data_IF_102912185325
#
_entry.id   IF_102912185325
#
_cell.length_a   1.000
_cell.length_b   1.000
_cell.length_c   1.000
_cell.angle_alpha   90.00
_cell.angle_beta   90.00
_cell.angle_gamma   90.00
#
_symmetry.space_group_name_H-M   'P 1'
#
loop_
_entity.id
_entity.type
_entity.pdbx_description
1 polymer ?
#
# COMPACT_ATOMS: atom_id res chain seq x y z
N UNK A 1 -3.72 -34.66 4.23
CA UNK A 1 -3.18 -33.49 4.17
C UNK A 1 -4.18 -32.48 4.33
N UNK A 2 -4.49 -31.95 5.60
CA UNK A 2 -5.60 -31.24 6.07
C UNK A 2 -5.65 -29.59 5.80
N UNK A 3 -5.80 -28.90 5.20
CA UNK A 3 -5.76 -27.27 5.37
C UNK A 3 -6.97 -27.15 6.15
N UNK A 4 -6.22 -26.22 7.19
CA UNK A 4 -7.18 -25.89 8.49
C UNK A 4 -7.72 -24.52 8.15
N UNK A 5 -8.65 -24.01 7.91
CA UNK A 5 -9.41 -23.09 7.31
C UNK A 5 -9.86 -22.58 8.91
N UNK A 6 -9.68 -21.08 9.51
CA UNK A 6 -10.00 -20.97 11.11
C UNK A 6 -10.96 -19.55 10.34
N UNK A 7 -12.26 -20.09 10.38
CA UNK A 7 -13.64 -18.90 10.22
C UNK A 7 -13.83 -18.50 11.42
N UNK A 8 -13.52 -17.21 11.95
CA UNK A 8 -14.09 -16.13 12.94
C UNK A 8 -14.81 -15.07 12.41
N UNK A 9 -16.50 -15.21 12.72
CA UNK A 9 -17.41 -14.78 12.60
C UNK A 9 -17.08 -13.45 13.55
N UNK A 10 -16.47 -12.49 13.32
CA UNK A 10 -16.34 -11.44 14.11
C UNK A 10 -17.95 -10.59 14.37
N UNK A 11 -18.99 -10.99 12.96
CA UNK A 11 -20.34 -9.88 13.05
C UNK A 11 -19.88 -8.56 12.82
N UNK A 12 -18.94 -8.46 12.59
CA UNK A 12 -17.94 -6.88 11.91
C UNK A 12 -18.69 -5.98 11.12
N UNK A 13 -18.63 -4.64 11.13
CA UNK A 13 -19.38 -4.02 9.78
C UNK A 13 -18.40 -4.10 8.79
N UNK A 14 -18.35 -3.52 7.79
CA UNK A 14 -17.03 -3.64 6.36
C UNK A 14 -15.75 -3.56 6.82
N UNK A 15 -15.31 -4.50 6.71
CA UNK A 15 -13.91 -4.52 7.28
C UNK A 15 -13.13 -3.47 5.79
N UNK A 16 -12.14 -2.46 6.24
CA UNK A 16 -11.72 -1.86 4.98
C UNK A 16 -9.92 -1.70 5.03
N UNK A 17 -9.67 -2.97 6.34
CA UNK A 17 -8.41 -2.71 6.03
C UNK A 17 -7.89 -4.34 6.61
N UNK A 18 -7.18 -4.99 5.90
CA UNK A 18 -6.49 -6.22 6.60
C UNK A 18 -5.11 -6.33 6.28
N UNK A 19 -4.11 -5.70 7.50
CA UNK A 19 -2.76 -5.49 7.33
C UNK A 19 -2.12 -6.80 8.28
N UNK A 20 -1.60 -8.02 7.79
CA UNK A 20 -0.94 -8.65 8.40
C UNK A 20 1.06 -8.67 8.96
N UNK A 21 1.29 -8.88 9.67
CA UNK A 21 2.52 -9.04 10.36
C UNK A 21 3.41 -10.01 10.47
N UNK A 22 4.88 -10.41 10.29
CA UNK A 22 5.36 -11.43 10.75
C UNK A 22 5.00 -12.47 11.74
N UNK A 23 4.93 -11.95 12.65
CA UNK A 23 4.53 -12.20 14.07
C UNK A 23 3.13 -12.87 14.17
N UNK A 24 2.29 -12.88 12.98
CA UNK A 24 1.00 -13.80 12.91
C UNK A 24 -0.07 -13.11 13.45
N UNK A 25 0.22 -11.75 13.99
CA UNK A 25 -0.53 -10.61 14.06
C UNK A 25 -1.06 -10.05 12.72
N UNK A 26 -2.77 -9.86 12.78
CA UNK A 26 -3.00 -8.93 11.87
C UNK A 26 -4.20 -7.85 12.52
N UNK A 27 -3.85 -6.48 11.69
CA UNK A 27 -4.41 -5.08 11.80
C UNK A 27 -5.60 -5.66 10.96
N UNK A 28 -6.97 -4.94 11.54
CA UNK A 28 -8.48 -5.25 11.07
C UNK A 28 -9.08 -3.80 11.43
N UNK A 29 -9.21 -3.15 10.38
CA UNK A 29 -10.16 -1.74 10.60
C UNK A 29 -11.54 -1.95 10.16
N UNK A 30 -12.92 -1.56 10.73
CA UNK A 30 -14.17 -1.03 10.38
C UNK A 30 -14.84 -0.16 10.36
N UNK A 31 -15.45 -0.33 9.21
CA UNK A 31 -16.36 1.24 9.27
C UNK A 31 -17.84 1.53 10.04
N UNK A 32 -17.39 1.56 11.41
CA UNK A 32 -18.85 1.77 11.95
C UNK A 32 -20.05 2.92 11.96
N UNK A 33 -21.19 2.38 11.72
CA UNK A 33 -22.02 3.21 11.68
C UNK A 33 -22.48 4.65 11.62
N UNK A 34 -21.72 4.82 12.91
CA UNK A 34 -21.41 5.96 13.35
C UNK A 34 -20.38 6.83 13.05
N UNK A 35 -19.53 6.59 11.98
CA UNK A 35 -18.90 7.49 11.74
C UNK A 35 -17.52 7.36 12.22
N UNK A 36 -17.24 6.24 13.17
CA UNK A 36 -16.43 5.71 13.47
C UNK A 36 -15.36 4.92 12.99
N UNK A 37 -14.00 4.80 12.93
CA UNK A 37 -13.18 3.48 12.30
C UNK A 37 -12.82 2.79 14.00
N UNK A 38 -13.28 1.97 14.35
CA UNK A 38 -12.24 0.98 15.17
C UNK A 38 -11.30 0.05 14.29
N UNK A 39 -10.15 0.04 15.67
CA UNK A 39 -8.71 -0.80 15.20
C UNK A 39 -9.12 -1.36 15.80
N UNK A 40 -8.47 -3.04 15.48
CA UNK A 40 -8.52 -3.60 15.83
C UNK A 40 -7.13 -4.77 16.27
N UNK A 41 -6.28 -5.35 16.65
CA UNK A 41 -5.14 -5.77 15.92
C UNK A 41 -5.57 -7.60 16.33
N UNK A 42 -5.41 -8.65 15.74
CA UNK A 42 -5.98 -9.94 16.02
C UNK A 42 -4.83 -10.61 15.70
N UNK A 43 -4.88 -11.70 16.54
CA UNK A 43 -3.51 -12.68 16.71
C UNK A 43 -3.89 -13.61 15.95
N UNK A 44 -3.64 -14.06 15.15
CA UNK A 44 -4.10 -15.36 14.21
C UNK A 44 -4.28 -16.78 15.49
N UNK A 45 -2.76 -16.94 16.29
CA UNK A 45 -2.85 -18.22 16.99
C UNK A 45 -3.86 -18.26 18.27
N UNK A 46 -3.77 -17.02 18.91
CA UNK A 46 -4.98 -16.86 20.23
C UNK A 46 -6.29 -16.94 19.71
N UNK A 47 -6.59 -16.49 18.38
CA UNK A 47 -7.58 -15.24 17.87
C UNK A 47 -8.03 -14.26 18.73
N UNK A 48 -7.35 -14.18 19.52
CA UNK A 48 -7.71 -12.58 20.75
C UNK A 48 -7.60 -11.53 19.61
N UNK A 49 -8.70 -10.39 20.23
CA UNK A 49 -8.66 -9.54 19.59
C UNK A 49 -8.73 -7.91 20.14
N UNK A 50 -7.56 -7.32 20.36
CA UNK A 50 -7.30 -6.09 21.06
C UNK A 50 -7.55 -4.70 20.19
N UNK A 51 -8.70 -4.10 20.56
CA UNK A 51 -9.04 -2.68 20.12
C UNK A 51 -7.79 -1.94 20.77
N UNK A 52 -7.06 -1.11 19.58
CA UNK A 52 -6.35 -0.27 19.87
C UNK A 52 -6.81 0.67 20.15
N UNK A 53 -6.46 1.75 21.19
CA UNK A 53 -6.81 2.89 21.97
C UNK A 53 -6.70 4.23 21.02
N UNK A 54 -8.05 4.63 20.78
CA UNK A 54 -7.50 5.98 20.18
C UNK A 54 -7.07 7.01 20.88
N UNK A 55 -5.67 7.32 20.44
CA UNK A 55 -4.83 8.33 20.97
C UNK A 55 -5.92 9.53 20.67
N UNK A 56 -6.04 10.31 20.27
CA UNK A 56 -7.28 11.36 19.90
C UNK A 56 -7.72 10.88 18.45
N UNK A 57 -7.99 9.95 17.70
CA UNK A 57 -9.11 9.62 16.57
C UNK A 57 -10.45 10.19 16.56
N UNK A 58 -10.69 11.43 17.63
CA UNK A 58 -12.32 11.64 18.04
C UNK A 58 -13.20 12.47 16.71
N UNK A 59 -12.63 11.79 15.27
CA UNK A 59 -13.39 11.65 14.14
C UNK A 59 -12.57 11.15 12.91
N UNK A 60 -11.75 10.45 13.05
CA UNK A 60 -10.33 10.25 12.29
C UNK A 60 -10.20 8.68 11.77
N UNK A 61 -10.53 8.85 9.97
CA UNK A 61 -10.55 7.11 9.06
C UNK A 61 -8.97 7.05 9.25
N UNK A 62 -8.56 5.73 9.13
CA UNK A 62 -7.27 5.27 8.71
C UNK A 62 -8.09 4.94 7.44
N UNK A 63 -7.52 5.83 6.55
CA UNK A 63 -7.99 5.97 4.76
C UNK A 63 -6.94 4.62 4.07
N UNK A 64 -5.67 4.46 5.02
CA UNK A 64 -4.53 3.77 4.87
C UNK A 64 -4.08 3.00 5.40
N UNK A 65 -3.43 1.69 5.15
CA UNK A 65 -2.46 1.22 6.31
C UNK A 65 -1.84 0.20 5.57
N UNK A 66 -0.36 -0.14 6.49
CA UNK A 66 0.41 -1.01 5.77
C UNK A 66 1.41 -1.69 6.86
N UNK A 67 1.44 -2.94 6.78
CA UNK A 67 2.14 -3.34 8.14
C UNK A 67 4.13 -3.37 7.50
N UNK A 68 5.04 -3.05 8.51
CA UNK A 68 6.23 -3.64 8.33
C UNK A 68 7.20 -4.19 9.47
N UNK A 69 7.75 -5.24 9.70
CA UNK A 69 8.60 -5.33 10.66
C UNK A 69 7.42 -5.53 12.36
N UNK A 70 7.44 -5.10 12.96
CA UNK A 70 6.82 -5.26 14.22
C UNK A 70 5.84 -4.47 14.52
N UNK A 71 5.56 -3.38 13.37
CA UNK A 71 4.42 -2.28 13.46
C UNK A 71 3.59 -2.35 11.91
N UNK A 72 2.68 -1.74 12.58
CA UNK A 72 1.55 -1.66 11.41
C UNK A 72 1.35 0.10 11.51
N UNK A 73 1.40 0.58 10.50
CA UNK A 73 1.64 2.01 9.43
C UNK A 73 -0.07 2.72 9.24
N UNK A 74 -0.43 3.60 9.69
CA UNK A 74 -1.83 4.29 9.49
C UNK A 74 -1.86 5.33 9.00
N UNK A 75 -2.67 5.06 7.65
CA UNK A 75 -2.47 6.81 7.19
C UNK A 75 -4.09 7.12 7.52
N UNK A 76 -3.97 8.65 8.05
CA UNK A 76 -4.99 9.70 8.01
C UNK A 76 -5.57 10.95 7.39
N UNK A 77 -6.39 11.62 7.79
CA UNK A 77 -5.99 13.30 7.87
C UNK A 77 -5.46 14.32 8.18
N UNK A 78 -4.49 13.66 9.34
CA UNK A 78 -3.75 14.32 9.81
C UNK A 78 -2.19 14.05 9.91
N UNK A 79 -1.90 12.41 9.35
CA UNK A 79 -0.81 12.07 9.23
C UNK A 79 -0.83 10.44 9.35
N UNK A 80 0.45 10.20 9.77
CA UNK A 80 0.71 9.14 10.02
C UNK A 80 1.17 8.20 11.28
N UNK A 81 0.28 7.34 11.58
CA UNK A 81 0.13 6.66 13.25
C UNK A 81 1.14 5.35 12.80
N UNK A 82 1.72 4.99 13.63
CA UNK A 82 2.23 3.77 13.93
C UNK A 82 1.69 2.85 15.05
N UNK A 83 1.32 1.76 14.80
CA UNK A 83 0.83 0.98 16.16
C UNK A 83 1.79 -0.57 15.99
N UNK A 84 2.43 -0.30 17.72
CA UNK A 84 2.95 -1.33 18.13
C UNK A 84 2.42 -1.93 19.66
N UNK A 85 2.32 -3.32 19.62
CA UNK A 85 1.76 -4.16 20.85
C UNK A 85 0.44 -3.39 21.13
N UNK A 86 -0.41 -3.13 20.24
CA UNK A 86 -1.53 -2.29 20.11
C UNK A 86 -1.81 -1.34 20.83
N UNK A 87 -0.63 -0.54 21.22
CA UNK A 87 -0.63 1.08 21.60
C UNK A 87 0.09 1.80 20.25
N UNK A 88 -1.07 2.93 19.90
CA UNK A 88 -1.15 4.17 18.67
C UNK A 88 0.23 4.58 19.39
N UNK A 89 0.86 5.60 18.35
CA UNK A 89 1.75 6.34 18.82
C UNK A 89 1.82 7.34 17.50
N UNK A 90 2.38 8.06 16.99
CA UNK A 90 1.89 9.56 15.99
C UNK A 90 3.56 9.06 15.30
N UNK A 91 3.68 8.11 14.11
CA UNK A 91 5.09 8.66 13.81
C UNK A 91 5.42 9.81 13.10
N UNK A 92 4.22 10.77 12.48
CA UNK A 92 4.84 11.58 11.69
C UNK A 92 3.04 12.60 11.36
N UNK A 93 2.93 13.51 12.61
CA UNK A 93 1.86 14.36 11.95
C UNK A 93 2.10 15.57 11.20
N UNK A 94 0.79 15.97 9.97
CA UNK A 94 1.14 17.20 9.34
C UNK A 94 1.50 18.55 10.12
N UNK A 95 0.76 18.41 11.45
CA UNK A 95 1.75 19.90 12.39
C UNK A 95 3.14 19.82 12.38
N UNK A 96 3.79 18.49 12.09
CA UNK A 96 4.95 18.57 12.09
C UNK A 96 5.94 19.19 11.03
N UNK A 97 4.94 18.88 9.86
CA UNK A 97 5.48 20.10 8.91
C UNK A 97 5.78 21.39 8.89
N UNK A 98 4.77 22.01 10.25
CA UNK A 98 5.38 23.56 10.29
C UNK A 98 6.63 23.56 10.69
N UNK A 99 7.43 22.59 11.50
CA UNK A 99 8.66 22.58 12.09
C UNK A 99 9.30 22.29 10.70
N UNK A 100 9.02 22.13 9.82
CA UNK A 100 9.91 21.59 8.92
C UNK A 100 9.72 22.83 8.01
N UNK A 101 9.44 24.11 8.14
CA UNK A 101 8.94 25.10 7.43
C UNK A 101 9.50 26.41 7.77
N UNK A 102 10.56 27.26 7.15
CA UNK A 102 10.63 28.47 7.02
C UNK A 102 11.91 29.13 5.35
N UNK A 103 12.13 30.53 5.52
CA UNK A 103 10.88 31.47 5.82
C UNK A 103 9.40 31.65 4.70
N UNK A 104 8.79 32.09 4.65
CA UNK A 104 7.86 32.64 4.51
C UNK A 104 7.02 32.06 2.75
N UNK A 105 6.04 32.44 1.91
CA UNK A 105 4.83 32.01 3.36
C UNK A 105 4.88 30.38 3.41
N UNK A 106 4.99 29.84 4.37
CA UNK A 106 4.88 28.41 4.25
C UNK A 106 4.24 27.43 3.48
N UNK A 107 4.63 26.40 3.06
CA UNK A 107 3.15 25.76 1.71
C UNK A 107 2.30 25.74 2.30
N UNK A 108 1.17 26.18 1.96
CA UNK A 108 -0.04 25.29 2.06
C UNK A 108 -0.15 24.34 2.30
N UNK A 109 0.41 23.26 3.02
CA UNK A 109 0.05 21.89 3.49
C UNK A 109 -1.13 21.64 3.52
N UNK A 110 -2.06 21.66 2.54
CA UNK A 110 -3.69 21.33 2.84
C UNK A 110 -3.33 19.74 3.21
N UNK A 111 -4.55 19.90 4.55
CA UNK A 111 -4.13 18.54 5.32
C UNK A 111 -4.73 17.32 4.28
N UNK A 112 -4.06 17.20 3.31
CA UNK A 112 -4.60 16.17 2.74
C UNK A 112 -4.46 14.73 3.03
N UNK A 113 -5.79 13.88 3.51
CA UNK A 113 -5.94 12.66 3.91
C UNK A 113 -4.52 11.99 3.27
N UNK A 114 -4.11 10.79 3.91
CA UNK A 114 -3.08 9.88 3.67
C UNK A 114 -3.95 8.43 2.74
N UNK A 115 -4.00 8.62 1.49
CA UNK A 115 -5.28 7.90 0.77
C UNK A 115 -4.66 6.54 0.66
N UNK A 116 -3.20 6.29 0.38
CA UNK A 116 -2.77 4.75 0.13
C UNK A 116 -1.48 4.38 0.90
N UNK A 117 -0.79 3.66 1.22
CA UNK A 117 0.85 3.41 2.13
C UNK A 117 0.97 2.32 1.39
N UNK A 118 2.05 1.86 1.20
CA UNK A 118 2.67 0.93 0.54
C UNK A 118 4.27 0.71 1.51
N UNK A 119 5.07 -0.24 1.25
CA UNK A 119 6.20 0.14 1.92
C UNK A 119 7.29 -0.88 0.69
N UNK A 120 8.48 -0.57 0.67
CA UNK A 120 9.54 -1.09 -0.37
C UNK A 120 10.50 -2.70 0.51
N UNK A 121 11.62 -2.75 -0.61
CA UNK A 121 11.80 -3.80 -0.26
C UNK A 121 13.27 -3.57 0.81
N UNK A 122 13.39 -1.65 0.99
CA UNK A 122 14.32 -1.96 1.62
C UNK A 122 13.51 -0.97 3.00
N UNK A 123 12.71 -0.79 3.20
CA UNK A 123 11.77 -0.85 4.74
C UNK A 123 11.53 0.81 4.11
N UNK A 124 11.64 1.52 2.90
CA UNK A 124 10.97 2.57 3.10
C UNK A 124 9.19 2.88 2.76
N UNK A 125 8.82 3.50 3.86
CA UNK A 125 7.18 3.41 4.06
C UNK A 125 6.94 4.77 2.91
N UNK A 126 6.10 4.30 1.64
CA UNK A 126 5.78 5.72 0.27
C UNK A 126 4.08 5.75 1.45
N UNK A 127 3.97 7.24 0.50
CA UNK A 127 2.24 7.60 1.05
C UNK A 127 2.40 8.07 0.00
N UNK A 128 0.63 8.13 -0.25
CA UNK A 128 -0.30 8.75 -1.55
C UNK A 128 -0.89 9.83 -0.25
N UNK A 129 -0.98 11.07 -0.49
CA UNK A 129 -1.79 12.42 -0.25
C UNK A 129 -2.82 12.55 -1.51
N UNK A 130 -4.09 12.11 -0.75
CA UNK A 130 -5.08 12.36 -1.45
C UNK A 130 -5.53 14.30 -2.12
N UNK A 131 -5.91 14.21 -3.31
CA UNK A 131 -6.23 15.71 -3.72
C UNK A 131 -6.81 16.41 -2.86
N UNK A 132 -6.00 17.96 -3.21
CA UNK A 132 -6.96 19.08 -2.46
C UNK A 132 -7.32 19.47 -4.16
N UNK A 133 -8.51 19.66 -4.22
CA UNK A 133 -9.28 20.26 -5.43
C UNK A 133 -9.09 19.60 -6.52
N UNK A 134 -10.19 19.67 -7.49
CA UNK A 134 -9.95 19.25 -9.07
C UNK A 134 -9.49 20.35 -9.73
N UNK A 135 -8.94 21.70 -9.40
CA UNK A 135 -8.07 22.52 -9.90
C UNK A 135 -6.35 22.52 -9.77
N UNK A 136 -6.10 21.27 -8.91
CA UNK A 136 -4.61 21.27 -8.84
C UNK A 136 -4.23 19.18 -8.74
N UNK A 137 -4.18 18.70 -9.63
CA UNK A 137 -3.97 17.21 -9.87
C UNK A 137 -2.53 17.24 -8.89
N UNK A 138 -1.91 17.74 -8.45
CA UNK A 138 -0.78 17.15 -7.81
C UNK A 138 -0.95 16.15 -6.73
N UNK A 139 -0.69 15.05 -6.82
CA UNK A 139 -0.80 14.24 -5.69
C UNK A 139 0.54 14.23 -5.51
N UNK A 140 1.20 14.14 -3.97
CA UNK A 140 2.23 14.41 -3.46
C UNK A 140 2.39 13.40 -2.88
N UNK A 141 3.46 12.32 -3.32
CA UNK A 141 4.10 11.28 -2.73
C UNK A 141 5.10 11.67 -1.52
N UNK A 142 4.91 10.92 -0.39
CA UNK A 142 6.52 11.11 0.52
C UNK A 142 6.83 9.91 1.02
N UNK A 143 7.82 9.83 0.96
CA UNK A 143 8.76 8.30 1.42
C UNK A 143 9.46 9.09 2.73
N UNK A 144 9.39 7.97 3.77
CA UNK A 144 9.95 7.96 4.88
C UNK A 144 10.84 6.37 5.26
N UNK A 145 11.84 6.97 5.63
CA UNK A 145 12.92 5.62 6.35
C UNK A 145 12.28 5.02 7.47
N UNK A 146 11.47 3.74 7.31
CA UNK A 146 11.50 3.25 8.30
C UNK A 146 11.95 2.90 10.09
N UNK A 147 13.51 2.74 9.52
CA UNK A 147 15.32 2.47 9.66
C UNK A 147 14.83 3.67 10.72
N UNK A 148 14.86 3.42 11.88
CA UNK A 148 15.17 3.99 13.09
C UNK A 148 16.28 5.14 13.43
N UNK A 149 17.38 4.49 13.09
CA UNK A 149 18.59 4.71 12.81
C UNK A 149 19.14 5.59 11.85
N UNK A 150 18.06 5.45 10.86
CA UNK A 150 18.24 7.04 9.79
C UNK A 150 17.35 8.02 10.23
N UNK A 151 16.99 8.21 11.26
CA UNK A 151 16.26 9.50 11.70
C UNK A 151 17.28 10.52 11.94
N UNK A 152 16.82 11.33 11.88
CA UNK A 152 17.76 13.03 12.53
C UNK A 152 17.14 13.23 13.64
N UNK A 153 17.60 13.69 14.67
CA UNK A 153 18.02 14.31 16.24
C UNK A 153 17.83 15.30 15.97
N UNK A 154 18.20 16.21 14.61
CA UNK A 154 18.62 17.58 14.40
C UNK A 154 17.98 18.33 12.72
N UNK A 155 17.69 19.24 12.52
CA UNK A 155 17.18 20.36 11.73
C UNK A 155 18.36 21.69 11.22
N UNK A 156 18.94 21.48 10.60
CA UNK A 156 20.06 22.59 10.42
C UNK A 156 20.78 22.86 12.22
N UNK A 157 20.42 24.11 12.61
CA UNK A 157 21.26 24.19 14.06
C UNK A 157 20.17 23.94 15.39
N UNK A 158 19.30 23.57 14.83
CA UNK A 158 18.19 23.44 15.80
C UNK A 158 18.06 21.86 16.25
N UNK A 159 17.88 21.51 17.18
CA UNK A 159 17.59 19.85 18.25
C UNK A 159 15.96 20.10 17.71
N UNK A 160 15.49 18.64 17.05
CA UNK A 160 14.34 18.39 17.24
C UNK A 160 13.85 17.81 18.94
N UNK A 161 12.60 17.73 19.12
CA UNK A 161 11.96 17.24 20.55
C UNK A 161 12.00 15.86 20.33
N UNK A 162 12.43 14.92 19.45
CA UNK A 162 12.10 13.69 19.15
C UNK A 162 13.22 13.37 18.07
N UNK A 163 13.55 12.18 17.24
CA UNK A 163 13.85 11.65 16.79
C UNK A 163 12.95 11.83 15.70
N UNK A 164 13.06 11.80 14.31
CA UNK A 164 12.10 12.10 13.25
C UNK A 164 12.75 11.42 11.88
N UNK A 165 12.25 10.33 10.81
CA UNK A 165 12.75 9.95 9.95
C UNK A 165 12.48 11.32 8.75
N UNK A 166 13.38 11.31 7.52
CA UNK A 166 13.74 12.31 7.10
C UNK A 166 12.28 11.54 5.92
N UNK A 167 11.68 13.13 5.25
CA UNK A 167 10.91 12.67 4.69
C UNK A 167 11.43 13.43 3.47
N UNK A 168 11.35 12.76 2.13
CA UNK A 168 11.19 12.95 0.95
C UNK A 168 10.22 13.15 0.06
N UNK A 169 10.18 14.43 -0.56
CA UNK A 169 8.93 14.12 -1.55
C UNK A 169 9.07 14.34 -2.63
N UNK A 170 8.25 13.27 -3.28
CA UNK A 170 8.54 12.88 -4.70
C UNK A 170 6.85 13.46 -5.07
N UNK A 171 7.30 13.88 -6.68
CA UNK A 171 6.11 14.51 -7.27
C UNK A 171 6.10 13.36 -8.36
N UNK A 172 4.99 12.22 -8.20
CA UNK A 172 4.60 11.30 -9.65
C UNK A 172 3.10 11.58 -9.59
N UNK A 173 2.71 11.35 -10.72
CA UNK A 173 1.44 10.86 -11.02
C UNK A 173 0.96 9.72 -10.43
N UNK A 174 -0.01 9.48 -9.37
CA UNK A 174 -0.43 8.48 -8.37
C UNK A 174 -2.10 8.20 -8.51
N UNK A 175 -2.43 8.07 -8.82
CA UNK A 175 -3.85 7.04 -8.91
C UNK A 175 -4.09 5.87 -8.46
N UNK A 176 -2.99 4.82 -8.35
CA UNK A 176 -2.68 4.03 -7.21
C UNK A 176 -1.07 4.08 -7.36
N UNK A 177 -0.50 3.21 -6.16
CA UNK A 177 0.67 3.11 -5.73
C UNK A 177 1.23 1.38 -5.23
N UNK A 178 1.95 0.86 -5.31
CA UNK A 178 2.94 -0.48 -4.83
C UNK A 178 3.95 0.19 -4.82
N UNK A 179 5.08 -0.51 -3.33
CA UNK A 179 6.33 -0.41 -3.23
C UNK A 179 6.70 -1.87 -3.89
N UNK A 180 8.10 -1.47 -4.32
CA UNK A 180 8.73 -2.75 -4.78
C UNK A 180 9.16 -3.06 -3.95
N UNK A 181 8.74 -4.75 -3.63
CA UNK A 181 9.26 -5.38 -2.73
C UNK A 181 10.61 -6.21 -2.70
N UNK A 182 11.56 -6.02 -4.01
CA UNK A 182 12.64 -6.41 -4.09
C UNK A 182 13.63 -5.17 -4.16
N UNK A 183 13.32 -3.99 -4.27
CA UNK A 183 14.26 -2.90 -4.64
C UNK A 183 13.45 -1.48 -3.53
N UNK A 184 14.70 -0.73 -3.16
CA UNK A 184 14.07 0.60 -3.01
C UNK A 184 13.24 1.28 -3.76
N UNK A 185 11.92 1.53 -3.91
CA UNK A 185 11.35 2.26 -5.29
C UNK A 185 9.71 1.64 -4.92
N UNK A 186 8.93 2.70 -5.56
CA UNK A 186 7.61 2.52 -5.76
C UNK A 186 7.27 2.70 -7.44
N UNK A 187 6.52 1.57 -7.47
CA UNK A 187 5.71 1.66 -8.83
C UNK A 187 4.09 2.96 -8.31
N UNK A 188 3.88 3.59 -9.49
CA UNK A 188 3.04 4.51 -9.76
C UNK A 188 2.35 4.65 -10.78
N UNK A 189 0.77 4.45 -11.12
CA UNK A 189 0.02 4.56 -11.85
C UNK A 189 -1.01 6.10 -11.95
N UNK A 190 -0.99 6.45 -12.96
CA UNK A 190 -1.95 7.78 -12.71
C UNK A 190 -1.42 9.18 -13.85
N UNK A 191 -2.32 9.50 -13.51
CA UNK A 191 -2.32 10.81 -15.22
C UNK A 191 -1.65 12.11 -14.73
N UNK A 192 0.08 12.76 -15.19
CA UNK A 192 0.92 13.59 -15.10
C UNK A 192 -0.55 14.61 -15.35
N UNK A 193 -0.72 15.46 -16.46
CA UNK A 193 -1.13 16.42 -17.09
C UNK A 193 -1.98 15.91 -18.30
N UNK A 194 -2.56 15.01 -18.63
CA UNK A 194 -2.95 14.78 -19.79
C UNK A 194 -4.04 13.07 -19.58
N UNK A 195 -5.23 13.38 -20.50
CA UNK A 195 -5.96 12.20 -21.03
C UNK A 195 -5.38 10.97 -20.36
N UNK A 196 -4.02 11.09 -20.91
CA UNK A 196 -3.68 9.39 -20.96
C UNK A 196 -2.88 8.64 -19.83
N UNK A 197 -3.22 7.73 -18.93
CA UNK A 197 -2.30 7.66 -17.64
C UNK A 197 -1.23 6.76 -18.27
N UNK A 198 -0.05 6.69 -17.20
CA UNK A 198 1.16 6.15 -17.62
C UNK A 198 1.33 5.26 -16.31
N UNK A 199 2.16 4.43 -16.42
CA UNK A 199 3.35 3.60 -15.32
C UNK A 199 4.29 4.11 -15.03
N UNK A 200 4.71 4.31 -13.91
CA UNK A 200 5.89 5.06 -12.99
C UNK A 200 6.50 4.41 -12.42
N UNK A 201 7.80 4.83 -12.05
CA UNK A 201 9.02 4.35 -11.08
C UNK A 201 9.78 5.28 -10.21
N UNK A 202 9.62 5.18 -9.01
CA UNK A 202 10.43 5.98 -8.56
C UNK A 202 11.46 5.46 -7.86
N UNK A 203 12.90 5.56 -8.04
CA UNK A 203 13.66 4.76 -7.57
C UNK A 203 14.54 5.76 -6.26
N UNK A 204 14.40 4.52 -4.90
CA UNK A 204 14.73 5.76 -3.80
C UNK A 204 16.12 5.58 -4.06
N UNK A 205 17.21 4.90 -4.17
CA UNK A 205 18.64 4.92 -4.44
C UNK A 205 19.04 5.72 -5.48
N UNK A 206 18.25 6.00 -6.15
CA UNK A 206 18.81 7.20 -7.07
C UNK A 206 18.38 8.40 -6.68
N UNK A 207 20.10 9.17 -6.21
CA UNK A 207 19.80 10.57 -6.25
C UNK A 207 19.45 11.00 -7.15
N UNK A 208 18.63 11.48 -7.76
CA UNK A 208 17.84 11.98 -9.07
C UNK A 208 19.49 13.14 -9.80
N UNK A 209 19.73 12.48 -11.04
CA UNK A 209 20.49 12.95 -11.89
C UNK A 209 21.48 14.29 -10.98
N UNK A 210 22.49 13.91 -11.52
CA UNK A 210 23.87 14.58 -11.38
C UNK A 210 23.84 15.31 -13.39
N UNK A 211 23.74 16.35 -13.20
CA UNK A 211 23.25 16.79 -14.61
C UNK A 211 25.13 17.02 -15.13
N UNK A 212 25.72 17.09 -14.37
CA UNK A 212 27.47 17.03 -14.85
C UNK A 212 28.37 15.93 -14.12
N UNK A 213 28.50 14.54 -14.16
CA UNK A 213 30.07 14.35 -14.02
C UNK A 213 30.64 12.56 -14.71
N UNK A 214 31.38 12.87 -15.87
CA UNK A 214 32.26 12.05 -15.95
C UNK A 214 33.57 11.99 -15.17
N UNK A 215 33.82 11.21 -14.17
CA UNK A 215 34.88 10.74 -13.16
C UNK A 215 34.06 9.70 -12.54
N UNK A 216 34.79 8.00 -12.80
CA UNK A 216 34.05 6.96 -10.90
C UNK A 216 35.15 7.42 -10.45
N UNK A 217 34.72 7.46 -9.22
CA UNK A 217 35.07 6.85 -7.93
C UNK A 217 35.51 7.82 -6.62
N UNK A 218 35.02 7.62 -5.58
CA UNK A 218 34.53 6.92 -4.95
C UNK A 218 33.40 7.14 -4.09
N UNK A 219 32.48 6.34 -4.00
CA UNK A 219 31.41 6.61 -2.85
C UNK A 219 31.48 7.12 -2.00
N UNK A 220 30.49 8.11 -1.91
CA UNK A 220 30.55 8.80 -0.36
C UNK A 220 30.08 7.85 0.31
N UNK A 221 30.64 8.36 1.87
CA UNK A 221 30.75 8.08 3.10
C UNK A 221 29.13 8.93 3.43
N UNK A 222 28.36 8.39 4.46
CA UNK A 222 27.45 8.57 4.93
C UNK A 222 27.75 9.87 6.28
N UNK A 223 27.22 11.04 5.25
CA UNK A 223 26.55 11.57 6.22
C UNK A 223 26.01 13.01 5.76
N UNK A 224 24.71 13.52 5.72
CA UNK A 224 23.89 14.77 6.40
C UNK A 224 24.74 15.89 6.87
N UNK A 225 24.91 17.50 6.30
CA UNK A 225 24.09 18.23 5.82
C UNK A 225 24.17 19.41 5.89
N UNK A 226 23.88 20.60 5.19
CA UNK A 226 23.80 21.77 4.80
C UNK A 226 24.54 22.70 3.97
N UNK A 227 24.49 23.82 3.89
CA UNK A 227 23.91 24.94 4.14
C UNK A 227 23.55 25.75 2.67
N UNK A 228 22.60 26.97 2.80
CA UNK A 228 22.33 27.87 1.84
C UNK A 228 21.42 27.66 0.11
N UNK A 229 20.14 27.14 0.65
CA UNK A 229 19.03 28.20 -0.29
C UNK A 229 18.14 26.82 0.28
N UNK A 230 16.61 27.23 0.26
CA UNK A 230 15.46 26.23 0.77
C UNK A 230 14.93 25.72 -0.43
N UNK A 231 15.37 24.68 -0.39
CA UNK A 231 14.08 24.01 -1.30
C UNK A 231 14.59 22.38 -0.91
N UNK A 232 13.32 21.82 -0.61
CA UNK A 232 12.88 20.50 -0.75
C UNK A 232 12.85 20.55 -2.28
N UNK A 233 13.93 19.34 -1.74
CA UNK A 233 14.43 18.59 -3.81
C UNK A 233 13.10 18.25 -4.16
N UNK A 234 12.33 18.66 -5.12
CA UNK A 234 11.13 18.03 -5.36
C UNK A 234 11.71 17.31 -6.37
N UNK A 235 11.68 15.82 -6.04
CA UNK A 235 12.31 14.65 -7.25
C UNK A 235 11.03 14.76 -7.83
N UNK A 236 11.17 15.56 -9.59
CA UNK A 236 9.99 15.35 -10.44
C UNK A 236 10.55 13.76 -11.56
N UNK A 237 9.86 12.73 -11.18
CA UNK A 237 10.10 11.70 -12.13
C UNK A 237 9.09 11.90 -12.73
N UNK A 238 9.04 12.25 -14.33
CA UNK A 238 7.94 12.59 -15.15
C UNK A 238 8.17 11.54 -16.44
N UNK A 239 9.64 10.61 -15.88
CA UNK A 239 9.55 9.50 -17.36
C UNK A 239 8.57 7.79 -17.45
N UNK A 240 7.75 7.83 -18.02
CA UNK A 240 7.22 6.70 -17.75
C UNK A 240 8.09 5.65 -17.55
N UNK A 241 7.93 4.44 -16.87
CA UNK A 241 8.16 3.16 -17.13
C UNK A 241 8.65 1.90 -17.73
N UNK A 242 7.62 2.52 -18.39
CA UNK A 242 7.22 1.69 -19.99
C UNK A 242 7.74 1.98 -21.12
N UNK A 243 8.70 1.78 -21.48
CA UNK A 243 9.56 2.10 -23.05
C UNK A 243 8.83 2.38 -23.91
N UNK A 244 9.60 3.95 -25.11
CA UNK A 244 9.33 4.06 -25.77
C UNK A 244 8.10 3.48 -26.34
N UNK A 245 6.76 3.85 -27.20
CA UNK A 245 6.31 3.01 -28.03
C UNK A 245 5.24 1.82 -26.84
N UNK A 246 5.51 1.43 -26.20
CA UNK A 246 4.89 0.90 -24.80
C UNK A 246 3.56 1.48 -24.47
N UNK A 247 2.42 1.17 -24.65
CA UNK A 247 1.12 2.16 -24.02
C UNK A 247 0.64 1.09 -22.55
N UNK A 248 0.27 1.82 -21.60
CA UNK A 248 0.36 1.48 -20.55
C UNK A 248 -1.62 0.84 -20.65
N UNK A 249 -1.85 0.50 -20.26
CA UNK A 249 -3.28 0.07 -20.53
C UNK A 249 -4.50 1.66 -19.48
N UNK A 250 -5.40 2.05 -20.41
CA UNK A 250 -6.68 2.91 -19.84
C UNK A 250 -7.45 2.51 -19.01
N UNK A 251 -6.58 2.74 -17.92
CA UNK A 251 -7.87 2.04 -16.85
C UNK A 251 -8.50 3.41 -15.76
N UNK A 252 -9.83 3.43 -15.45
CA UNK A 252 -10.40 4.26 -14.80
C UNK A 252 -10.53 4.12 -13.48
N UNK A 253 -10.35 3.21 -12.58
CA UNK A 253 -10.20 2.36 -10.96
C UNK A 253 -8.81 1.75 -11.20
N UNK A 254 -7.84 2.47 -11.34
CA UNK A 254 -6.32 1.43 -10.93
C UNK A 254 -6.41 0.87 -9.71
N UNK A 255 -6.18 -0.63 -9.66
CA UNK A 255 -5.93 -1.55 -8.79
C UNK A 255 -4.11 -1.88 -9.58
N UNK A 256 -3.34 -1.61 -8.45
CA UNK A 256 -1.90 -2.12 -8.51
C UNK A 256 -1.59 -3.06 -7.61
N UNK A 257 0.06 -3.73 -7.85
CA UNK A 257 0.29 -4.75 -6.96
C UNK A 257 1.69 -4.87 -7.27
N UNK A 258 2.77 -4.81 -7.02
CA UNK A 258 4.42 -5.31 -7.10
C UNK A 258 4.61 -7.23 -6.82
N UNK A 259 5.51 -7.54 -7.37
CA UNK A 259 5.75 -9.00 -7.11
C UNK A 259 7.27 -9.00 -6.43
N UNK A 260 7.89 -9.85 -6.53
CA UNK A 260 9.13 -10.12 -6.00
C UNK A 260 10.40 -10.41 -7.09
N UNK A 261 9.53 -10.70 -8.28
CA UNK A 261 9.87 -10.62 -9.03
C UNK A 261 10.45 -9.39 -9.97
N UNK A 262 9.72 -8.75 -9.52
CA UNK A 262 10.14 -6.85 -10.22
C UNK A 262 8.93 -6.30 -10.95
N UNK A 263 7.73 -7.46 -11.18
CA UNK A 263 6.65 -6.84 -12.28
C UNK A 263 6.06 -6.11 -11.40
N UNK A 264 5.01 -5.19 -12.22
CA UNK A 264 4.08 -4.28 -11.72
C UNK A 264 2.86 -4.79 -12.32
N UNK A 265 1.91 -5.10 -11.80
CA UNK A 265 0.79 -5.86 -11.70
C UNK A 265 -0.79 -4.54 -11.76
N UNK A 266 -1.62 -4.30 -12.69
CA UNK A 266 -2.70 -2.92 -13.12
C UNK A 266 -3.96 -3.96 -13.26
N UNK A 267 -4.89 -3.67 -12.57
CA UNK A 267 -6.39 -3.85 -12.88
C UNK A 267 -7.18 -3.02 -12.96
N UNK A 268 -8.21 -2.96 -13.71
CA UNK A 268 -9.73 -2.40 -13.52
C UNK A 268 -10.67 -2.91 -12.49
N UNK A 269 -10.60 -1.97 -11.76
CA UNK A 269 -11.68 -2.53 -10.52
C UNK A 269 -13.30 -1.82 -11.05
N UNK A 270 -13.48 -1.10 -11.79
CA UNK A 270 -14.71 -0.69 -12.42
C UNK A 270 -15.86 -2.11 -13.00
N UNK A 271 -16.94 -2.24 -12.61
CA UNK A 271 -18.34 -3.32 -12.95
C UNK A 271 -18.10 -3.67 -14.25
N UNK A 272 -17.93 -5.08 -14.72
CA UNK A 272 -18.16 -5.34 -15.70
C UNK A 272 -17.01 -4.94 -17.21
N UNK A 273 -16.18 -4.28 -16.53
CA UNK A 273 -14.96 -3.49 -17.14
C UNK A 273 -13.64 -3.99 -16.81
N UNK A 274 -13.61 -5.23 -15.74
CA UNK A 274 -12.37 -6.03 -15.25
C UNK A 274 -11.39 -6.28 -16.50
N UNK A 275 -9.88 -6.01 -16.06
CA UNK A 275 -8.98 -6.17 -17.12
C UNK A 275 -7.84 -6.74 -15.71
N UNK A 276 -6.91 -7.01 -16.47
CA UNK A 276 -5.45 -7.14 -15.11
C UNK A 276 -4.62 -7.31 -16.33
N UNK A 277 -3.34 -6.64 -16.31
CA UNK A 277 -2.16 -6.68 -16.73
C UNK A 277 -0.96 -6.96 -16.03
N UNK A 278 -0.15 -7.67 -16.54
CA UNK A 278 1.45 -7.62 -15.84
C UNK A 278 1.96 -6.73 -16.64
N UNK A 279 2.86 -5.78 -15.93
CA UNK A 279 4.43 -5.42 -16.61
C UNK A 279 5.62 -5.79 -16.36
N UNK A 280 6.08 -6.70 -17.27
CA UNK A 280 7.71 -7.58 -16.95
C UNK A 280 8.84 -6.24 -16.95
N UNK A 281 8.90 -4.81 -17.21
CA UNK A 281 10.10 -4.06 -17.22
C UNK A 281 9.98 -3.51 -19.24
N UNK A 282 9.41 -4.31 -19.86
CA UNK A 282 9.55 -4.32 -21.28
C UNK A 282 8.11 -4.18 -21.92
N UNK A 283 7.07 -4.89 -21.81
CA UNK A 283 5.66 -4.79 -22.04
C UNK A 283 4.38 -5.55 -21.17
N UNK A 284 3.38 -4.47 -21.50
CA UNK A 284 2.59 -5.25 -21.12
C UNK A 284 1.55 -6.80 -21.62
N UNK A 285 1.45 -7.61 -20.58
CA UNK A 285 0.44 -8.83 -20.84
C UNK A 285 -0.77 -8.79 -20.60
N UNK A 286 -1.81 -9.11 -21.01
CA UNK A 286 -3.01 -8.72 -20.73
C UNK A 286 -3.33 -10.38 -20.02
N UNK A 287 -3.58 -10.92 -19.17
CA UNK A 287 -3.62 -11.87 -17.98
C UNK A 287 -5.30 -12.03 -17.63
N UNK A 288 -6.26 -11.62 -17.98
CA UNK A 288 -7.78 -11.10 -17.40
C UNK A 288 -7.79 -12.47 -17.33
N UNK A 289 -9.03 -12.93 -15.75
CA UNK A 289 -9.36 -14.17 -15.72
C UNK A 289 -10.52 -13.93 -16.58
N UNK A 290 -11.11 -15.64 -17.16
CA UNK A 290 -12.13 -15.75 -18.28
C UNK A 290 -13.50 -15.60 -17.42
N UNK A 291 -14.45 -15.33 -18.12
CA UNK A 291 -15.55 -14.68 -17.98
C UNK A 291 -16.13 -15.34 -16.81
N UNK A 292 -16.14 -16.49 -17.13
CA UNK A 292 -16.84 -18.10 -16.46
C UNK A 292 -16.38 -17.99 -14.81
N UNK A 293 -15.09 -17.56 -14.99
CA UNK A 293 -13.97 -16.98 -13.45
C UNK A 293 -14.62 -16.21 -12.69
N UNK A 294 -14.76 -15.28 -13.25
CA UNK A 294 -15.11 -13.72 -13.26
C UNK A 294 -16.55 -13.80 -12.90
N UNK A 295 -17.24 -14.36 -13.43
CA UNK A 295 -19.08 -14.25 -12.69
C UNK A 295 -19.40 -12.92 -13.27
N UNK A 296 -18.94 -12.03 -13.49
CA UNK A 296 -19.31 -10.73 -13.85
C UNK A 296 -19.00 -9.95 -12.47
N UNK A 297 -18.34 -10.56 -11.86
CA UNK A 297 -17.65 -9.97 -10.62
C UNK A 297 -17.02 -8.93 -10.59
N UNK A 298 -16.58 -7.04 -10.24
CA UNK A 298 -15.33 -6.71 -10.05
C UNK A 298 -14.17 -7.06 -9.34
N UNK A 299 -13.36 -6.36 -9.45
CA UNK A 299 -12.11 -6.56 -8.63
C UNK A 299 -12.31 -5.78 -7.58
N UNK A 300 -11.83 -5.96 -6.39
CA UNK A 300 -11.77 -5.69 -5.35
C UNK A 300 -10.40 -4.94 -5.12
N UNK A 301 -9.29 -5.59 -5.16
CA UNK A 301 -8.34 -6.33 -4.55
C UNK A 301 -7.19 -6.89 -5.22
N UNK A 302 -5.95 -6.49 -5.46
CA UNK A 302 -4.66 -7.62 -6.47
C UNK A 302 -3.61 -7.32 -4.81
N UNK A 303 -3.55 -8.82 -4.22
CA UNK A 303 -2.12 -9.09 -3.74
C UNK A 303 -1.04 -10.28 -4.39
N UNK A 304 -0.16 -9.44 -4.38
CA UNK A 304 1.06 -10.89 -4.54
C UNK A 304 1.46 -11.54 -3.21
N UNK A 305 1.33 -12.82 -3.67
CA UNK A 305 1.47 -14.33 -2.69
C UNK A 305 2.93 -14.33 -3.22
N UNK A 306 3.94 -13.44 -2.80
CA UNK A 306 6.14 -13.81 -2.81
C UNK A 306 6.14 -14.99 -2.85
N UNK A 307 5.60 -15.49 -2.00
CA UNK A 307 6.13 -16.72 -0.77
C UNK A 307 5.61 -17.88 -2.57
N UNK A 308 4.65 -17.92 -3.15
CA UNK A 308 4.54 -18.75 -3.99
C UNK A 308 4.85 -18.33 -5.31
N UNK A 309 5.22 -17.25 -5.60
CA UNK A 309 4.74 -16.39 -6.72
C UNK A 309 3.32 -16.26 -7.19
N UNK A 310 2.28 -16.28 -6.72
CA UNK A 310 0.90 -16.09 -7.07
C UNK A 310 0.25 -14.89 -7.18
N UNK A 311 -0.24 -14.23 -8.17
CA UNK A 311 -1.26 -13.50 -7.82
C UNK A 311 -2.76 -13.34 -7.04
N UNK A 312 -3.09 -13.35 -6.30
CA UNK A 312 -4.43 -12.86 -5.71
C UNK A 312 -4.92 -11.89 -5.88
N UNK A 313 -6.61 -12.51 -6.81
CA UNK A 313 -7.38 -11.68 -6.89
C UNK A 313 -8.78 -11.63 -5.67
N UNK A 314 -8.86 -10.04 -5.48
CA UNK A 314 -10.15 -10.63 -4.43
C UNK A 314 -11.47 -9.84 -5.30
N UNK A 315 -12.65 -10.38 -5.26
CA UNK A 315 -13.89 -10.23 -6.46
C UNK A 315 -14.89 -9.95 -5.54
N UNK A 316 -16.04 -9.41 -6.31
CA UNK A 316 -17.30 -8.50 -5.49
C UNK A 316 -18.65 -9.97 -5.48
N UNK A 317 -17.87 -11.15 -6.13
CA UNK A 317 -18.98 -11.59 -6.38
C UNK A 317 -18.08 -13.46 -6.41
N UNK A 318 -16.72 -13.95 -6.73
CA UNK A 318 -16.30 -14.76 -7.21
C UNK A 318 -15.45 -15.18 -6.54
N UNK A 319 -15.42 -14.41 -4.85
CA UNK A 319 -14.46 -15.11 -4.00
C UNK A 319 -12.72 -14.32 -4.19
N UNK A 320 -12.06 -15.33 -4.28
CA UNK A 320 -10.28 -14.82 -4.63
C UNK A 320 -10.52 -15.88 -5.64
N UNK A 321 -9.48 -15.00 -6.79
CA UNK A 321 -9.13 -15.85 -7.94
C UNK A 321 -7.93 -15.74 -7.81
N UNK A 322 -6.66 -16.90 -8.20
CA UNK A 322 -5.47 -17.18 -8.50
C UNK A 322 -5.04 -17.33 -9.43
N UNK A 323 -3.41 -16.88 -10.17
CA UNK A 323 -3.35 -16.92 -11.13
C UNK A 323 -1.32 -17.48 -10.49
N UNK A 324 -1.24 -18.56 -11.34
CA UNK A 324 0.04 -19.17 -10.82
C UNK A 324 1.25 -18.38 -11.82
N UNK A 325 0.96 -17.78 -12.65
CA UNK A 325 1.60 -16.79 -13.76
C UNK A 325 1.34 -17.64 -15.30
N UNK A 326 0.13 -18.81 -15.11
CA UNK A 326 0.26 -19.54 -16.62
C UNK A 326 -1.34 -19.89 -16.24
N UNK A 327 -2.03 -20.18 -15.26
CA UNK A 327 -3.43 -20.27 -14.95
C UNK A 327 -4.05 -19.56 -14.19
N UNK A 328 -5.57 -19.21 -14.66
CA UNK A 328 -6.34 -19.14 -13.65
C UNK A 328 -7.12 -20.26 -13.04
N UNK A 329 -7.30 -20.17 -11.71
CA UNK A 329 -8.35 -21.01 -10.56
C UNK A 329 -9.00 -20.03 -9.51
N UNK A 330 -9.93 -20.67 -8.80
CA UNK A 330 -10.87 -20.00 -7.67
C UNK A 330 -9.74 -20.77 -6.55
N UNK A 331 -9.52 -19.55 -5.55
CA UNK A 331 -8.95 -19.95 -4.46
C UNK A 331 -9.37 -21.22 -3.10
N UNK A 332 -9.12 -22.06 -2.63
CA UNK A 332 -9.50 -23.00 -1.79
C UNK A 332 -10.54 -22.43 -0.88
N UNK A 333 -9.89 -21.44 -0.29
CA UNK A 333 -10.77 -20.73 0.34
C UNK A 333 -12.17 -20.22 0.19
N UNK A 334 -12.50 -20.60 -0.80
CA UNK A 334 -13.76 -20.03 -1.53
C UNK A 334 -14.91 -21.18 -0.89
N UNK A 335 -14.50 -22.21 -1.25
CA UNK A 335 -15.20 -23.64 -0.29
C UNK A 335 -16.00 -23.08 1.00
N UNK A 336 -15.30 -22.19 1.97
CA UNK A 336 -15.54 -22.06 2.84
C UNK A 336 -16.31 -20.54 3.37
N UNK A 337 -16.21 -19.90 2.20
CA UNK A 337 -16.43 -18.64 1.94
C UNK A 337 -18.26 -18.43 2.28
N UNK A 338 -18.69 -17.27 3.09
CA UNK A 338 -20.18 -16.99 3.21
C UNK A 338 -20.72 -16.75 1.67
N UNK A 339 -21.54 -17.56 1.30
CA UNK A 339 -22.96 -17.06 0.16
C UNK A 339 -23.48 -15.97 0.40
N UNK A 340 -23.82 -15.04 -0.77
CA UNK A 340 -24.88 -14.17 -0.03
C UNK A 340 -26.11 -14.42 -0.39
N UNK A 341 -27.46 -14.65 0.21
CA UNK A 341 -28.37 -15.31 0.57
C UNK A 341 -29.04 -15.15 -0.94
N UNK A 342 -29.95 -16.17 -1.26
CA UNK A 342 -30.66 -16.52 -2.89
C UNK A 342 -29.56 -15.77 -4.03
N UNK A 343 -28.48 -16.26 -3.54
CA UNK A 343 -26.90 -15.72 -4.89
C UNK A 343 -26.05 -17.10 -5.05
N UNK A 344 -25.13 -17.25 -5.77
CA UNK A 344 -24.20 -17.87 -5.66
C UNK A 344 -22.61 -16.81 -5.06
N UNK A 345 -23.16 -15.73 -4.88
CA UNK A 345 -22.00 -14.84 -5.11
C UNK A 345 -21.10 -15.39 -3.21
N UNK A 346 -19.94 -14.61 -3.45
CA UNK A 346 -18.48 -15.24 -2.25
C UNK A 346 -17.90 -13.50 -2.69
N UNK A 347 -18.81 -12.61 -1.52
CA UNK A 347 -17.66 -11.29 -1.95
C UNK A 347 -16.17 -10.97 -0.55
N UNK A 348 -15.64 -10.54 -1.44
CA UNK A 348 -14.49 -10.31 -0.80
C UNK A 348 -13.58 -9.30 -0.82
N UNK A 349 -14.16 -8.25 0.22
CA UNK A 349 -13.92 -6.82 0.34
C UNK A 349 -12.22 -6.64 0.42
N UNK A 350 -11.43 -7.28 0.79
CA UNK A 350 -10.08 -7.47 1.27
C UNK A 350 -9.37 -8.70 1.30
N UNK A 351 -7.97 -8.72 0.82
CA UNK A 351 -7.17 -9.87 0.84
C UNK A 351 -5.97 -9.25 1.50
N UNK A 352 -5.18 -9.99 1.97
CA UNK A 352 -3.69 -9.79 2.62
C UNK A 352 -3.07 -11.19 2.70
N UNK A 353 -1.53 -11.19 2.42
CA UNK A 353 -0.99 -12.52 2.62
C UNK A 353 0.36 -11.82 3.36
N UNK A 354 0.50 -12.95 4.43
CA UNK A 354 1.57 -12.94 5.60
C UNK A 354 1.97 -12.95 4.78
N UNK A 355 4.12 -13.06 5.84
CA UNK A 355 5.49 -13.29 5.38
C UNK A 355 4.97 -15.05 5.36
N UNK A 356 5.10 -15.84 6.01
CA UNK A 356 4.91 -16.94 5.99
C UNK A 356 4.35 -17.48 5.45
N UNK A 357 2.88 -17.00 4.46
CA UNK A 357 2.30 -17.21 3.37
C UNK A 357 0.87 -17.66 3.75
N UNK A 358 0.45 -16.89 5.01
CA UNK A 358 -1.08 -17.09 5.20
C UNK A 358 -1.82 -16.16 4.46
N UNK A 359 -2.82 -16.66 4.23
CA UNK A 359 -3.76 -15.82 3.67
C UNK A 359 -5.12 -14.89 4.73
N UNK A 360 -5.13 -13.70 4.89
CA UNK A 360 -6.23 -13.26 5.62
C UNK A 360 -7.25 -12.71 4.49
N UNK A 361 -8.50 -12.61 4.70
CA UNK A 361 -9.45 -12.52 4.00
C UNK A 361 -10.56 -11.28 4.41
N UNK A 362 -10.97 -10.39 4.47
CA UNK A 362 -12.03 -9.25 4.80
C UNK A 362 -13.19 -9.62 3.85
N UNK A 363 -14.69 -9.84 4.70
CA UNK A 363 -15.28 -9.65 4.10
C UNK A 363 -16.31 -8.87 4.66
N UNK A 364 -17.74 -8.49 4.47
CA UNK A 364 -18.32 -8.07 4.92
C UNK A 364 -19.06 -8.09 6.33
N UNK A 365 -18.80 -9.38 7.19
CA UNK A 365 -19.36 -9.55 8.06
C UNK A 365 -17.97 -10.47 8.79
N UNK A 366 -16.82 -10.96 8.11
CA UNK A 366 -16.16 -12.38 8.60
C UNK A 366 -14.61 -11.42 7.96
N UNK A 367 -13.71 -11.81 9.18
CA UNK A 367 -12.38 -12.28 8.84
C UNK A 367 -12.27 -13.99 8.93
N UNK A 368 -11.44 -14.26 7.96
CA UNK A 368 -11.19 -15.21 7.67
C UNK A 368 -9.40 -15.59 7.58
N UNK A 369 -9.00 -16.39 8.28
CA UNK A 369 -6.99 -16.34 8.34
C UNK A 369 -7.33 -18.10 7.68
N UNK A 370 -6.49 -17.84 7.19
CA UNK A 370 -5.85 -19.11 6.51
C UNK A 370 -4.42 -19.83 6.32
N UNK A 371 -4.12 -20.91 6.83
CA UNK A 371 -3.00 -21.55 6.95
C UNK A 371 -2.90 -22.77 6.15
N UNK A 372 -1.82 -22.36 4.58
CA UNK A 372 -1.65 -23.71 4.65
C UNK A 372 -0.65 -25.02 5.58
N UNK A 373 -1.41 -26.47 5.82
CA UNK A 373 -0.72 -26.90 5.96
C UNK A 373 0.41 -28.04 4.80
N UNK A 374 1.38 -26.80 4.51
CA UNK A 374 2.35 -27.29 3.63
C UNK A 374 3.30 -28.52 4.98
N UNK A 375 2.09 -29.80 4.35
CA UNK A 375 3.33 -31.03 5.12
C UNK A 375 4.76 -30.89 5.00
N UNK A 376 5.47 -30.39 5.97
CA UNK A 376 7.23 -30.53 6.00
C UNK A 376 7.11 -32.15 6.55
N UNK A 377 7.52 -32.69 5.72
CA UNK A 377 7.73 -34.26 6.31
C UNK A 377 9.35 -34.33 6.01
#
# INVERSE_FOLDING_TARGET
MGSHASVKAFGLPPISHVVPLADGTCLVTHEAPAKWQDIYVVDARTRDAVRVPSLTWGRERADAAVGHGDAFYLGTCRGISRVRCGTASWLYEFADLQEFSAPAPPPQYYSSPVSALCVDGAGNLWTRTGHCSTTSPCTGSIVFPLDEGRWTLRRGDRELSRPMPSARIWRVPCQAIAGDPVRPGLWAYGREDGPVAGLFYADAAVPAESDKAADLTPLPEVAYPLPETHAIRRLHHTRSAAPEGVTAPQLQTPLIAADITGRCWLAEGTEGAASIHVFDGQAFTNVTPPPELLRGSQLRQLVCDNSRGELLVATSGAGVLVFDGTHWSEHLLNSVLPTVKDTEMKPVDRIAVGEDGSVWLGTSGFLLHWTRDDGQQ
#
